data_IF_969274392792
#
_entry.id   IF_969274392792
#
_cell.length_a   1.000
_cell.length_b   1.000
_cell.length_c   1.000
_cell.angle_alpha   90.00
_cell.angle_beta   90.00
_cell.angle_gamma   90.00
#
_symmetry.space_group_name_H-M   'P 1'
#
loop_
_entity.id
_entity.type
_entity.pdbx_description
1 polymer ?
#
# COMPACT_ATOMS: atom_id res chain seq x y z
N UNK A 1 -0.15 -7.25 15.23
CA UNK A 1 -0.08 -8.67 15.12
C UNK A 1 -0.08 -9.27 13.35
N UNK A 2 1.08 -9.92 12.96
CA UNK A 2 1.07 -10.23 12.09
C UNK A 2 0.07 -11.23 11.35
N UNK A 3 -0.04 -10.77 9.83
CA UNK A 3 -1.14 -11.60 9.54
C UNK A 3 -0.71 -11.30 7.82
N UNK A 4 -0.85 -12.92 7.47
CA UNK A 4 -0.18 -13.16 6.06
C UNK A 4 -2.06 -13.28 5.12
N UNK A 5 -1.87 -12.20 3.94
CA UNK A 5 -3.33 -12.07 3.13
C UNK A 5 -2.77 -13.02 2.19
N UNK A 6 -1.64 -13.00 1.05
CA UNK A 6 -1.24 -13.83 0.34
C UNK A 6 0.08 -14.63 0.56
N UNK A 7 -0.25 -16.30 0.04
CA UNK A 7 0.61 -16.54 -0.02
C UNK A 7 0.57 -17.65 -1.02
N UNK A 8 1.62 -18.02 -1.55
CA UNK A 8 1.68 -18.78 -2.87
C UNK A 8 3.07 -19.77 -2.95
N UNK A 9 3.12 -20.86 -2.93
CA UNK A 9 3.92 -21.82 -3.05
C UNK A 9 5.16 -21.01 -4.44
N UNK A 10 5.74 -21.25 -4.02
CA UNK A 10 7.22 -20.75 -5.20
C UNK A 10 8.02 -22.62 -5.96
N UNK A 11 9.26 -22.79 -6.77
CA UNK A 11 9.66 -23.70 -6.88
C UNK A 11 10.60 -23.17 -6.08
N UNK A 12 11.44 -24.56 -5.19
CA UNK A 12 12.38 -24.74 -4.31
C UNK A 12 11.89 -24.71 -3.10
N UNK A 13 10.70 -24.66 -2.71
CA UNK A 13 10.11 -24.46 -1.46
C UNK A 13 10.08 -23.54 -1.23
N UNK A 14 10.13 -21.94 -1.57
CA UNK A 14 10.15 -20.67 -1.70
C UNK A 14 8.81 -20.43 -1.42
N UNK A 15 8.23 -19.48 -0.82
CA UNK A 15 7.07 -19.00 -0.46
C UNK A 15 6.87 -17.46 -1.19
N UNK A 16 5.91 -17.10 -1.91
CA UNK A 16 5.48 -15.59 -2.41
C UNK A 16 4.61 -15.63 -1.14
N UNK A 17 5.03 -14.26 -0.84
CA UNK A 17 3.88 -14.03 1.10
C UNK A 17 3.73 -12.45 1.09
N UNK A 18 2.43 -11.78 1.09
CA UNK A 18 2.07 -10.89 1.41
C UNK A 18 1.59 -10.39 2.28
N UNK A 19 2.23 -10.01 3.66
CA UNK A 19 1.86 -9.53 5.06
C UNK A 19 1.61 -7.99 5.51
N UNK A 20 0.85 -8.36 6.09
CA UNK A 20 0.16 -7.22 7.00
C UNK A 20 0.53 -7.03 8.55
N UNK A 21 0.95 -6.13 9.06
CA UNK A 21 0.94 -5.94 10.70
C UNK A 21 -0.28 -5.01 10.88
N UNK A 22 -1.14 -5.70 12.22
CA UNK A 22 -2.33 -4.97 12.71
C UNK A 22 -1.94 -4.35 13.92
N UNK A 23 -2.26 -3.16 13.99
CA UNK A 23 -2.04 -2.43 15.72
C UNK A 23 -3.45 -1.55 15.76
N UNK A 24 -4.01 -2.31 16.69
CA UNK A 24 -5.47 -2.20 17.22
C UNK A 24 -5.07 -1.82 18.71
N UNK A 25 -5.92 -0.70 18.83
CA UNK A 25 -6.27 -0.20 20.45
C UNK A 25 -7.95 0.69 20.75
N UNK A 26 -8.38 0.70 21.48
CA UNK A 26 -9.60 1.19 21.88
C UNK A 26 -10.69 0.08 21.56
N UNK A 27 -11.96 1.06 21.83
CA UNK A 27 -12.77 0.59 20.95
C UNK A 27 -13.84 1.32 19.67
N UNK A 28 -13.31 1.92 19.37
CA UNK A 28 -13.25 2.65 17.81
C UNK A 28 -13.41 1.42 16.63
N UNK A 29 -14.39 1.87 16.01
CA UNK A 29 -14.38 0.81 14.66
C UNK A 29 -13.86 1.08 13.23
N UNK A 30 -13.29 2.54 13.61
CA UNK A 30 -12.39 3.32 12.52
C UNK A 30 -11.13 1.99 11.93
N UNK A 31 -10.78 1.75 10.77
CA UNK A 31 -9.92 1.10 10.17
C UNK A 31 -9.13 2.12 8.98
N UNK A 32 -7.87 2.17 9.38
CA UNK A 32 -7.38 2.55 8.71
C UNK A 32 -5.83 2.11 8.05
N UNK A 33 -6.09 1.93 6.37
CA UNK A 33 -4.52 0.72 6.04
C UNK A 33 -3.55 1.75 5.73
N UNK A 34 -2.33 1.31 5.23
CA UNK A 34 -1.10 2.05 4.91
C UNK A 34 -0.41 0.81 4.31
N UNK A 35 -0.82 1.31 2.62
CA UNK A 35 0.13 0.31 1.74
C UNK A 35 1.37 0.80 1.34
N UNK A 36 2.25 0.04 0.63
CA UNK A 36 4.06 0.37 -0.25
C UNK A 36 4.32 -0.62 -0.31
N UNK A 37 5.01 -0.26 -1.38
CA UNK A 37 5.90 -1.44 -2.03
C UNK A 37 5.30 -1.98 -2.92
N UNK A 38 4.27 -1.37 -3.87
CA UNK A 38 3.90 -2.08 -5.04
C UNK A 38 4.66 -2.07 -5.96
N UNK A 39 5.59 -1.29 -6.16
CA UNK A 39 6.84 -1.28 -6.95
C UNK A 39 7.93 -1.05 -5.70
N UNK A 40 8.97 -2.32 -6.47
CA UNK A 40 10.17 -2.97 -5.14
C UNK A 40 11.97 -1.76 -5.77
N UNK A 41 11.37 -1.26 -6.03
CA UNK A 41 12.70 0.04 -6.37
C UNK A 41 12.17 1.33 -5.56
N UNK A 42 10.91 1.52 -5.11
CA UNK A 42 10.12 2.72 -4.63
C UNK A 42 10.40 2.61 -2.75
N UNK A 43 11.54 2.68 -1.91
CA UNK A 43 12.10 1.99 -1.01
C UNK A 43 11.95 2.87 0.75
N UNK A 44 11.26 3.91 0.45
CA UNK A 44 11.55 4.90 1.52
C UNK A 44 9.74 4.99 1.87
N UNK A 45 8.84 4.09 1.27
CA UNK A 45 7.72 3.40 2.22
C UNK A 45 7.61 2.83 2.78
N UNK A 46 9.01 1.58 2.90
CA UNK A 46 9.20 0.80 4.17
C UNK A 46 9.37 1.64 5.22
N UNK A 47 10.38 2.59 5.20
CA UNK A 47 10.75 2.97 6.39
C UNK A 47 9.96 3.92 7.16
N UNK A 48 8.60 4.91 6.09
CA UNK A 48 7.52 5.21 6.81
C UNK A 48 6.53 4.37 7.25
N UNK A 49 6.47 3.19 6.78
CA UNK A 49 5.78 1.87 7.57
C UNK A 49 6.50 1.39 9.24
N UNK A 50 7.71 1.11 8.46
CA UNK A 50 8.13 0.81 10.16
C UNK A 50 8.51 2.10 11.18
N UNK A 51 8.88 3.11 10.92
CA UNK A 51 8.52 4.71 11.99
C UNK A 51 7.30 4.97 11.92
N UNK A 52 6.09 4.84 11.23
CA UNK A 52 4.63 5.01 11.78
C UNK A 52 4.42 3.69 12.61
N UNK A 53 4.27 2.75 12.71
CA UNK A 53 4.43 0.99 13.48
C UNK A 53 4.68 1.55 14.77
N UNK A 54 6.37 1.99 14.83
CA UNK A 54 6.84 2.22 16.05
C UNK A 54 6.28 3.59 16.58
N UNK A 55 6.09 4.34 16.07
CA UNK A 55 5.38 5.23 17.02
C UNK A 55 3.68 5.07 17.33
N UNK A 56 2.64 4.37 16.32
CA UNK A 56 1.80 4.00 17.27
C UNK A 56 2.28 3.18 18.01
N UNK A 57 2.91 1.71 18.38
CA UNK A 57 3.18 1.24 19.50
C UNK A 57 3.46 1.84 21.00
N UNK A 58 4.64 3.37 20.50
CA UNK A 58 5.13 4.12 21.77
C UNK A 58 3.99 4.55 22.36
N UNK A 59 2.89 5.27 21.02
CA UNK A 59 1.92 5.43 21.99
C UNK A 59 0.37 4.98 21.84
N UNK A 60 0.27 4.04 21.94
CA UNK A 60 -0.50 2.83 21.72
C UNK A 60 -2.07 3.19 22.27
N UNK A 61 -1.70 3.93 23.78
CA UNK A 61 -3.13 4.44 24.60
C UNK A 61 -3.57 5.58 23.81
N UNK A 62 -2.92 6.23 22.65
CA UNK A 62 -3.90 7.49 21.69
C UNK A 62 -4.67 6.71 20.71
N UNK A 63 -4.62 5.62 20.64
CA UNK A 63 -5.02 4.74 19.64
C UNK A 63 -6.41 4.61 19.88
N UNK A 64 -7.47 4.68 19.03
CA UNK A 64 -8.77 4.36 19.02
C UNK A 64 -9.46 3.72 17.59
N UNK A 65 -9.46 2.64 17.51
CA UNK A 65 -9.31 1.63 16.36
C UNK A 65 -8.21 1.22 15.65
N UNK A 66 -8.08 0.81 14.17
CA UNK A 66 -7.46 -0.08 13.69
C UNK A 66 -6.77 0.69 12.77
N UNK A 67 -5.13 0.34 13.06
CA UNK A 67 -4.37 0.86 11.94
C UNK A 67 -4.07 -0.48 11.27
N UNK A 68 -3.70 -0.47 10.31
CA UNK A 68 -3.29 -1.95 9.42
C UNK A 68 -1.78 -1.32 8.11
N UNK A 69 -0.91 -2.10 8.37
CA UNK A 69 0.14 -1.31 7.67
C UNK A 69 0.91 -2.50 6.42
N UNK A 70 1.03 -2.30 5.83
CA UNK A 70 1.49 -3.18 4.85
C UNK A 70 2.63 -2.89 3.70
N UNK A 71 3.83 -3.49 4.77
CA UNK A 71 4.92 -2.65 4.07
C UNK A 71 5.43 -3.57 2.95
N UNK A 72 4.96 -4.14 2.07
CA UNK A 72 5.06 -4.76 0.65
C UNK A 72 4.19 -5.39 0.08
N UNK A 73 3.96 -4.90 -0.55
CA UNK A 73 2.95 -5.54 -1.60
C UNK A 73 3.53 -6.23 -2.45
N UNK A 74 4.92 -6.14 -3.06
CA UNK A 74 5.52 -6.51 -4.52
C UNK A 74 6.65 -6.99 -3.44
N UNK A 75 7.28 -8.20 -2.89
CA UNK A 75 8.12 -8.37 -1.83
C UNK A 75 8.73 -8.94 -2.98
N UNK A 76 9.33 -9.94 -4.19
CA UNK A 76 9.94 -10.35 -5.25
C UNK A 76 10.66 -8.77 -5.74
N UNK A 77 9.90 -8.16 -5.96
CA UNK A 77 10.29 -6.59 -6.46
C UNK A 77 11.27 -6.08 -5.28
N UNK A 78 10.80 -5.82 -4.31
CA UNK A 78 12.11 -5.55 -2.80
C UNK A 78 13.36 -6.21 -3.14
N UNK A 79 12.70 -7.33 -2.81
CA UNK A 79 14.19 -8.24 -2.84
C UNK A 79 15.19 -7.87 -3.99
N UNK A 80 14.70 -7.94 -5.61
CA UNK A 80 15.80 -7.59 -6.56
C UNK A 80 15.76 -6.14 -7.05
N UNK A 81 14.97 -5.31 -6.03
CA UNK A 81 15.29 -3.65 -6.36
C UNK A 81 14.41 -3.61 -8.16
N UNK A 82 13.35 -4.27 -8.23
CA UNK A 82 12.64 -4.14 -9.59
C UNK A 82 11.37 -3.23 -9.31
N UNK A 83 10.83 -2.48 -10.11
CA UNK A 83 9.52 -1.54 -10.14
C UNK A 83 8.56 -2.96 -10.23
N UNK A 84 8.72 -3.81 -11.08
CA UNK A 84 7.73 -5.11 -11.58
C UNK A 84 7.77 -5.99 -10.85
N UNK A 85 7.12 -7.14 -11.20
CA UNK A 85 7.37 -8.83 -10.18
C UNK A 85 8.15 -8.65 -11.05
N UNK A 86 8.71 -9.56 -10.61
CA UNK A 86 10.53 -10.05 -11.14
C UNK A 86 9.96 -11.57 -11.87
N UNK A 87 10.35 -11.98 -13.12
CA UNK A 87 9.90 -13.02 -13.80
C UNK A 87 8.92 -13.02 -14.65
N UNK A 88 7.91 -11.73 -14.50
CA UNK A 88 6.45 -11.73 -15.30
C UNK A 88 6.72 -10.57 -15.87
N UNK A 89 7.84 -9.64 -15.42
CA UNK A 89 7.60 -8.45 -16.23
C UNK A 89 6.21 -7.18 -15.86
N UNK A 90 6.05 -7.81 -14.86
CA UNK A 90 4.48 -7.04 -14.70
C UNK A 90 4.66 -5.76 -13.45
N UNK A 91 3.92 -4.41 -14.16
CA UNK A 91 3.59 -3.21 -13.01
C UNK A 91 2.35 -4.26 -12.08
N UNK A 92 2.31 -4.00 -11.15
CA UNK A 92 1.31 -4.48 -10.27
C UNK A 92 -0.37 -3.27 -10.00
N UNK A 93 0.20 -2.11 -10.29
CA UNK A 93 -0.11 -0.93 -10.75
C UNK A 93 -0.74 -0.86 -11.85
N UNK A 94 -0.95 -1.69 -12.81
CA UNK A 94 -1.72 -1.89 -14.34
C UNK A 94 -2.45 -3.18 -13.97
N UNK A 95 -2.48 -4.04 -12.84
CA UNK A 95 -3.39 -5.30 -12.91
C UNK A 95 -4.38 -5.17 -11.84
N UNK A 96 -4.44 -4.30 -11.36
CA UNK A 96 -5.48 -3.97 -10.29
C UNK A 96 -6.82 -3.94 -10.45
N UNK A 97 -7.88 -4.46 -10.69
CA UNK A 97 -8.68 -5.01 -8.46
C UNK A 97 -8.02 -6.53 -9.00
N UNK A 98 -7.43 -6.91 -10.38
CA UNK A 98 -7.10 -8.47 -10.36
C UNK A 98 -8.01 -9.34 -10.59
N UNK A 99 -7.52 -10.31 -10.15
CA UNK A 99 -8.75 -11.48 -10.88
C UNK A 99 -8.28 -12.78 -10.43
N UNK A 100 -9.03 -13.35 -9.12
CA UNK A 100 -9.00 -14.69 -8.71
C UNK A 100 -8.71 -15.53 -9.22
N UNK A 101 -9.06 -16.11 -10.71
CA UNK A 101 -8.83 -16.98 -11.89
C UNK A 101 -7.46 -16.91 -12.45
N UNK A 102 -6.81 -15.61 -12.16
CA UNK A 102 -5.71 -15.17 -13.08
C UNK A 102 -4.78 -16.17 -12.88
N UNK A 103 -3.22 -15.30 -13.14
CA UNK A 103 -1.86 -15.25 -12.44
C UNK A 103 -1.95 -15.21 -10.96
N UNK A 104 -0.98 -15.89 -11.30
CA UNK A 104 -0.28 -15.06 -9.28
C UNK A 104 -0.43 -14.01 -9.17
N UNK A 105 0.04 -13.59 -9.84
CA UNK A 105 -0.04 -11.43 -9.59
C UNK A 105 -1.62 -11.09 -9.69
N UNK A 106 -2.52 -11.32 -10.68
CA UNK A 106 -3.73 -11.07 -10.78
C UNK A 106 -4.46 -11.41 -9.54
N UNK A 107 -4.01 -12.99 -9.14
CA UNK A 107 -4.42 -13.12 -7.59
C UNK A 107 -4.19 -12.44 -6.53
N UNK A 108 -2.84 -12.37 -6.35
CA UNK A 108 -2.64 -11.50 -5.25
C UNK A 108 -3.47 -10.03 -5.35
N UNK A 109 -2.75 -9.34 -6.82
CA UNK A 109 -3.78 -8.59 -6.67
C UNK A 109 -5.36 -8.10 -5.83
N UNK A 110 -5.84 -9.13 -6.36
CA UNK A 110 -7.36 -9.30 -6.07
C UNK A 110 -7.29 -9.57 -4.63
N UNK A 111 -6.59 -10.47 -3.78
CA UNK A 111 -6.73 -10.94 -2.55
C UNK A 111 -6.42 -9.21 -1.44
N UNK A 112 -4.89 -8.76 -2.04
CA UNK A 112 -4.97 -7.04 -1.70
C UNK A 112 -6.21 -6.33 -1.71
N UNK A 113 -6.55 -6.11 -2.62
CA UNK A 113 -8.24 -5.68 -2.95
C UNK A 113 -9.29 -5.92 -1.55
N UNK A 114 -9.67 -7.19 -2.09
CA UNK A 114 -10.46 -7.76 -1.20
C UNK A 114 -10.01 -7.38 0.62
N UNK A 115 -9.10 -7.85 0.49
CA UNK A 115 -8.22 -7.18 2.49
C UNK A 115 -8.66 -5.83 2.87
N UNK A 116 -8.60 -4.90 1.78
CA UNK A 116 -8.19 -3.37 1.91
C UNK A 116 -10.07 -2.81 2.22
N UNK A 117 -10.82 -3.69 1.38
CA UNK A 117 -12.48 -3.67 1.33
C UNK A 117 -12.92 -3.51 2.76
N UNK A 118 -13.63 -2.30 2.90
CA UNK A 118 -14.07 -1.80 4.29
C UNK A 118 -13.15 -0.76 4.85
N UNK A 119 -11.93 -0.42 4.56
CA UNK A 119 -11.23 0.91 5.21
C UNK A 119 -12.14 2.16 5.15
N UNK A 120 -12.05 2.79 6.76
CA UNK A 120 -12.36 4.14 6.09
C UNK A 120 -11.30 4.82 5.75
N UNK A 121 -10.10 4.37 5.48
CA UNK A 121 -8.91 5.21 4.90
C UNK A 121 -7.83 4.56 3.61
N UNK A 122 -7.10 4.30 2.88
CA UNK A 122 -6.42 3.51 2.47
C UNK A 122 -5.13 4.95 1.96
N UNK A 123 -3.85 4.46 2.53
CA UNK A 123 -2.83 5.20 2.06
C UNK A 123 -1.54 4.48 1.07
N UNK A 124 -1.93 4.29 0.07
CA UNK A 124 -0.96 4.08 -0.87
C UNK A 124 0.40 4.95 -0.77
N UNK A 125 1.38 4.23 -0.56
CA UNK A 125 3.03 5.52 -0.53
C UNK A 125 4.14 4.64 -1.70
N UNK A 126 3.88 5.95 -2.39
CA UNK A 126 4.64 5.81 -3.48
C UNK A 126 6.34 6.36 -3.05
N UNK A 127 7.15 6.14 -4.35
CA UNK A 127 8.20 7.59 -4.50
C UNK A 127 8.81 7.53 -5.66
N UNK A 128 9.80 8.22 -5.88
CA UNK A 128 10.65 7.97 -7.29
C UNK A 128 11.85 6.87 -6.79
N UNK A 129 12.03 6.82 -8.40
CA UNK A 129 13.23 5.64 -8.46
C UNK A 129 14.55 6.15 -7.73
N UNK A 130 15.33 5.46 -7.37
CA UNK A 130 16.34 4.91 -6.11
C UNK A 130 17.42 6.47 -6.78
N UNK A 131 17.57 7.28 -7.32
CA UNK A 131 18.31 8.38 -7.73
C UNK A 131 17.72 9.88 -8.01
N UNK A 132 16.45 9.63 -7.76
CA UNK A 132 15.36 10.51 -8.10
C UNK A 132 15.02 11.49 -6.89
N UNK A 133 15.10 12.64 -6.23
CA UNK A 133 14.26 13.35 -5.46
C UNK A 133 13.31 13.78 -6.00
N UNK A 134 11.89 13.59 -5.06
CA UNK A 134 10.43 14.36 -5.35
C UNK A 134 10.48 14.72 -4.64
N UNK A 135 9.19 15.94 -4.91
CA UNK A 135 8.58 17.01 -3.86
C UNK A 135 7.45 15.91 -2.96
N UNK A 136 7.87 15.73 -1.91
CA UNK A 136 6.50 15.04 -0.77
C UNK A 136 5.09 15.61 -1.70
N UNK A 137 4.28 14.79 -1.84
CA UNK A 137 2.89 15.26 -2.72
C UNK A 137 2.13 14.40 -2.05
N UNK A 138 0.30 14.51 -2.11
CA UNK A 138 -0.15 14.06 -1.91
C UNK A 138 -1.09 13.50 -2.83
N UNK A 139 -1.51 12.77 -3.94
CA UNK A 139 -2.52 12.87 -5.01
C UNK A 139 -3.69 12.18 -4.82
N UNK A 140 -4.76 13.11 -5.39
CA UNK A 140 -5.83 12.39 -5.47
C UNK A 140 -7.29 12.70 -6.44
N UNK A 141 -7.51 11.66 -6.67
CA UNK A 141 -8.61 12.04 -7.99
C UNK A 141 -9.19 12.59 -7.73
N UNK A 142 -9.92 13.39 -8.81
CA UNK A 142 -11.24 14.76 -9.04
C UNK A 142 -12.04 13.98 -8.33
N UNK A 143 -12.45 12.83 -8.36
CA UNK A 143 -13.80 12.21 -7.86
C UNK A 143 -14.04 12.22 -6.54
N UNK A 144 -12.98 12.25 -5.89
CA UNK A 144 -12.67 11.64 -4.32
C UNK A 144 -12.60 13.19 -3.43
N UNK A 145 -11.84 14.27 -3.98
CA UNK A 145 -11.56 15.66 -3.68
C UNK A 145 -12.49 16.02 -2.95
N UNK A 146 -13.56 16.32 -2.50
CA UNK A 146 -14.43 16.46 -1.53
C UNK A 146 -14.16 16.26 0.05
N UNK A 147 -13.72 14.75 -0.69
CA UNK A 147 -13.37 13.90 1.28
C UNK A 147 -12.02 14.06 1.13
N UNK A 148 -11.15 13.89 0.09
CA UNK A 148 -10.01 13.48 0.57
C UNK A 148 -8.88 14.48 0.78
N UNK A 149 -9.33 15.84 0.00
CA UNK A 149 -9.02 17.39 0.38
C UNK A 149 -8.62 17.60 1.89
N UNK A 150 -9.65 17.86 2.45
CA UNK A 150 -9.65 17.97 4.10
C UNK A 150 -8.37 17.17 4.73
N UNK A 151 -8.72 15.96 4.48
CA UNK A 151 -7.86 15.05 4.94
C UNK A 151 -6.12 15.07 4.71
N UNK A 152 -6.52 15.42 3.20
CA UNK A 152 -4.82 15.56 3.02
C UNK A 152 -4.01 17.07 3.74
N UNK A 153 -4.85 18.24 3.78
CA UNK A 153 -4.39 19.20 4.18
C UNK A 153 -3.75 18.99 5.96
N UNK A 154 -4.45 17.59 6.65
CA UNK A 154 -4.17 17.70 7.88
C UNK A 154 -2.50 16.96 7.78
N UNK A 155 -2.35 16.49 6.50
CA UNK A 155 -0.54 16.01 6.33
C UNK A 155 0.02 16.72 6.41
N UNK A 156 1.37 16.49 6.80
CA UNK A 156 2.50 17.56 7.01
C UNK A 156 3.16 18.17 5.41
N UNK A 157 2.49 17.76 4.67
CA UNK A 157 3.17 17.75 3.26
C UNK A 157 2.25 18.93 2.37
N UNK A 158 3.02 19.74 1.93
CA UNK A 158 3.27 21.07 1.42
C UNK A 158 2.35 21.29 0.13
N UNK A 159 2.68 19.81 -0.31
CA UNK A 159 1.84 19.70 -2.00
C UNK A 159 0.34 19.04 -1.91
N UNK A 160 -0.59 19.22 -2.65
CA UNK A 160 -1.88 18.44 -3.01
C UNK A 160 -2.09 18.61 -3.85
N UNK A 161 -1.91 17.84 -4.94
CA UNK A 161 -2.44 17.35 -6.19
C UNK A 161 -3.49 16.60 -6.47
N UNK A 162 -4.77 17.37 -6.95
CA UNK A 162 -6.07 17.17 -7.46
C UNK A 162 -5.91 16.83 -8.88
N UNK A 163 -5.94 15.87 -9.53
CA UNK A 163 -6.33 15.37 -10.73
C UNK A 163 -7.34 14.23 -11.36
N UNK A 164 -8.00 14.10 -12.87
CA UNK A 164 -8.54 13.35 -13.55
C UNK A 164 -7.59 12.41 -13.46
N UNK A 165 -7.79 11.50 -13.08
CA UNK A 165 -7.03 10.00 -13.09
C UNK A 165 -7.67 8.99 -14.00
N UNK A 166 -9.16 9.33 -14.06
CA UNK A 166 -9.79 8.28 -15.08
C UNK A 166 -8.62 7.76 -16.57
N UNK A 167 -8.03 8.37 -16.96
CA UNK A 167 -6.88 7.84 -18.11
C UNK A 167 -5.90 7.01 -18.00
N UNK A 168 -5.21 6.60 -16.81
CA UNK A 168 -4.17 6.51 -16.20
C UNK A 168 -4.04 5.45 -15.45
N UNK A 169 -5.49 5.36 -14.00
CA UNK A 169 -5.38 4.68 -13.18
C UNK A 169 -6.86 3.96 -13.23
N UNK A 170 -7.20 3.11 -13.69
CA UNK A 170 -8.20 1.99 -13.86
C UNK A 170 -7.66 0.95 -13.45
N UNK A 171 -6.32 0.62 -13.05
CA UNK A 171 -5.76 -0.66 -12.48
C UNK A 171 -5.20 -0.11 -11.20
N UNK A 172 -5.22 1.20 -11.06
CA UNK A 172 -3.80 1.53 -9.56
C UNK A 172 -5.24 0.95 -8.15
N UNK A 173 -4.31 0.54 -7.40
CA UNK A 173 -5.08 0.35 -6.07
C UNK A 173 -5.83 1.64 -5.29
#
# INVERSE_FOLDING_TARGET
MIKTIVSTALPINERFAIRKNIIKNGKGNRRVCIVTGTHGDELEGQMVCYLVAKQLNEHIDLLDGTVEIYPALNPLGIDTIQRGIPNFDLDMNRIFPGNPNGTMAEQAAHLIVEDLKGADLVFDIHSSNLYLRETPQVRINVLNEKELVPLAQRLNIDFVWVHDAATVLESTL
#
